data_IF_134461607565
#
_entry.id   IF_134461607565
#
_cell.length_a   1.000
_cell.length_b   1.000
_cell.length_c   1.000
_cell.angle_alpha   90.00
_cell.angle_beta   90.00
_cell.angle_gamma   90.00
#
_symmetry.space_group_name_H-M   'P 1'
#
loop_
_entity.id
_entity.type
_entity.pdbx_description
1 polymer ?
#
# COMPACT_ATOMS: atom_id res chain seq x y z
N UNK A 1 -4.08 -22.72 4.94
CA UNK A 1 -3.27 -21.49 5.61
C UNK A 1 -2.06 -21.52 5.18
N UNK A 2 -1.63 -20.18 4.58
CA UNK A 2 -0.17 -19.54 4.09
C UNK A 2 -0.01 -18.63 4.94
N UNK A 3 1.50 -18.85 5.30
CA UNK A 3 2.08 -17.47 6.03
C UNK A 3 3.53 -16.95 5.64
N UNK A 4 3.57 -15.58 5.84
CA UNK A 4 4.57 -15.04 5.03
C UNK A 4 4.91 -13.61 5.63
N UNK A 5 6.05 -14.26 6.81
CA UNK A 5 6.96 -12.59 7.43
C UNK A 5 7.83 -11.50 6.22
N UNK A 6 7.15 -10.07 6.28
CA UNK A 6 7.50 -9.62 5.21
C UNK A 6 8.34 -8.31 6.20
N UNK A 7 9.08 -7.41 5.98
CA UNK A 7 9.70 -6.59 6.37
C UNK A 7 8.92 -5.48 6.01
N UNK A 8 8.11 -4.82 6.82
CA UNK A 8 7.76 -3.28 6.85
C UNK A 8 7.90 -2.49 7.02
N UNK A 9 7.94 -1.08 6.75
CA UNK A 9 8.80 -0.16 7.38
C UNK A 9 7.56 0.80 7.46
N UNK A 10 7.87 0.85 8.76
CA UNK A 10 6.69 2.29 9.87
C UNK A 10 7.51 3.08 10.12
N UNK A 11 6.71 4.29 10.03
CA UNK A 11 6.82 5.38 10.48
C UNK A 11 6.59 5.69 11.79
N UNK A 12 7.42 5.56 13.07
CA UNK A 12 6.94 5.83 14.75
C UNK A 12 7.41 6.50 15.23
N UNK A 13 6.35 7.64 15.88
CA UNK A 13 7.08 8.96 16.57
C UNK A 13 7.95 9.22 15.45
N UNK A 14 7.43 9.86 14.44
CA UNK A 14 8.12 10.37 13.14
C UNK A 14 9.79 9.76 12.42
N UNK A 15 9.72 8.70 13.22
CA UNK A 15 11.11 7.99 12.81
C UNK A 15 10.73 6.77 12.16
N UNK A 16 11.77 6.43 11.28
CA UNK A 16 11.68 5.14 10.27
C UNK A 16 12.01 4.19 11.05
N UNK A 17 11.29 2.87 11.04
CA UNK A 17 11.46 1.89 11.32
C UNK A 17 11.12 0.60 10.99
N UNK A 18 11.42 -0.50 10.67
CA UNK A 18 11.44 -1.81 9.89
C UNK A 18 10.98 -2.83 11.04
N UNK A 19 9.74 -3.37 10.73
CA UNK A 19 9.20 -4.39 11.90
C UNK A 19 8.95 -5.59 10.88
N UNK A 20 8.92 -6.64 11.51
CA UNK A 20 8.55 -8.06 10.63
C UNK A 20 6.72 -8.03 11.17
N UNK A 21 5.97 -8.20 10.16
CA UNK A 21 4.57 -8.15 9.85
C UNK A 21 4.13 -9.48 9.07
N UNK A 22 3.79 -10.15 9.71
CA UNK A 22 2.90 -11.44 8.98
C UNK A 22 1.85 -11.07 8.33
N UNK A 23 1.48 -12.09 6.91
CA UNK A 23 0.58 -11.81 6.06
C UNK A 23 0.33 -13.31 6.19
N UNK A 24 -1.44 -13.48 6.49
CA UNK A 24 -1.76 -14.51 6.98
C UNK A 24 -2.61 -14.37 5.46
N UNK A 25 -2.68 -15.48 4.93
CA UNK A 25 -3.56 -16.27 3.69
C UNK A 25 -3.76 -17.50 3.88
N UNK A 26 -5.59 -17.35 3.79
CA UNK A 26 -6.59 -18.61 4.36
C UNK A 26 -6.97 -18.69 2.94
N UNK A 27 -7.09 -19.60 2.18
CA UNK A 27 -7.78 -20.21 1.05
C UNK A 27 -8.95 -21.08 1.53
N UNK A 28 -10.19 -20.50 1.42
CA UNK A 28 -11.35 -21.37 2.20
C UNK A 28 -11.72 -22.50 1.16
N UNK A 29 -11.43 -22.53 -0.08
CA UNK A 29 -11.78 -23.56 -1.03
C UNK A 29 -10.70 -23.65 -2.35
N UNK A 30 -10.90 -24.28 -3.48
CA UNK A 30 -10.16 -24.22 -4.99
C UNK A 30 -11.05 -23.14 -5.55
N UNK A 31 -12.24 -23.06 -5.50
CA UNK A 31 -13.17 -21.95 -6.21
C UNK A 31 -13.86 -20.78 -5.61
N UNK A 32 -13.16 -20.91 -3.80
CA UNK A 32 -13.67 -19.87 -2.89
C UNK A 32 -12.73 -18.37 -2.50
N UNK A 33 -13.14 -17.21 -1.75
CA UNK A 33 -12.27 -16.10 -1.68
C UNK A 33 -11.53 -16.33 -1.39
N UNK A 34 -10.56 -15.83 -1.19
CA UNK A 34 -9.21 -15.46 -0.51
C UNK A 34 -9.50 -14.60 0.95
N UNK A 35 -9.31 -15.11 2.06
CA UNK A 35 -8.80 -14.14 3.42
C UNK A 35 -7.44 -13.70 3.32
N UNK A 36 -7.11 -12.70 3.09
CA UNK A 36 -6.21 -11.75 3.77
C UNK A 36 -6.05 -10.88 4.95
N UNK A 37 -5.31 -11.40 6.16
CA UNK A 37 -4.89 -10.61 7.22
C UNK A 37 -3.90 -10.08 7.99
N UNK A 38 -3.17 -9.35 7.95
CA UNK A 38 -1.67 -8.54 8.98
C UNK A 38 -1.68 -8.74 9.94
N UNK A 39 -0.39 -9.23 10.84
CA UNK A 39 -0.34 -8.94 11.87
C UNK A 39 1.05 -8.71 12.46
N UNK A 40 1.21 -7.61 13.05
CA UNK A 40 2.41 -6.92 13.64
C UNK A 40 2.46 -6.89 15.16
N UNK A 41 3.52 -6.81 15.79
CA UNK A 41 3.70 -6.83 17.54
C UNK A 41 4.65 -5.47 17.59
N UNK A 42 3.95 -4.30 18.64
CA UNK A 42 4.52 -3.16 19.12
C UNK A 42 4.84 -3.14 20.24
N UNK A 43 6.10 -3.40 21.10
CA UNK A 43 5.72 -3.12 22.73
C UNK A 43 4.77 -4.14 23.32
N UNK A 44 4.83 -5.05 22.80
CA UNK A 44 3.88 -6.23 23.48
C UNK A 44 2.52 -5.93 23.28
N UNK A 45 2.24 -5.31 22.17
CA UNK A 45 0.74 -5.37 22.11
C UNK A 45 0.71 -5.91 20.95
N UNK A 46 -0.51 -6.42 20.32
CA UNK A 46 -0.51 -7.40 19.33
C UNK A 46 -1.68 -6.88 18.18
N UNK A 47 -1.63 -6.10 17.31
CA UNK A 47 -2.30 -5.50 15.91
C UNK A 47 -2.61 -6.50 14.71
N UNK A 48 -4.18 -6.62 14.46
CA UNK A 48 -4.25 -7.59 13.44
C UNK A 48 -5.37 -6.86 12.60
N UNK A 49 -5.16 -6.82 11.18
CA UNK A 49 -6.38 -6.23 9.88
C UNK A 49 -7.63 -7.13 10.26
N UNK A 50 -8.74 -6.58 9.75
CA UNK A 50 -9.86 -7.33 10.00
C UNK A 50 -9.57 -8.39 7.77
N UNK A 51 -10.48 -9.46 8.40
CA UNK A 51 -9.78 -9.87 7.03
C UNK A 51 -10.56 -9.40 5.97
N UNK A 52 -9.86 -9.63 4.19
CA UNK A 52 -10.28 -8.89 3.76
C UNK A 52 -10.09 -10.22 2.30
N UNK A 53 -10.12 -9.83 1.16
CA UNK A 53 -9.98 -10.54 -0.29
C UNK A 53 -9.39 -9.83 -1.01
N UNK A 54 -8.55 -8.92 -0.71
CA UNK A 54 -7.41 -7.85 -1.60
C UNK A 54 -6.59 -7.48 -0.40
N UNK A 55 -4.83 -7.52 -0.15
CA UNK A 55 -4.16 -6.96 0.05
C UNK A 55 -4.48 -5.41 0.54
N UNK A 56 -4.99 -4.81 -0.67
CA UNK A 56 -4.70 -3.40 0.08
C UNK A 56 -5.63 -3.29 0.70
N UNK A 57 -7.24 -3.49 1.09
CA UNK A 57 -8.03 -2.92 2.20
C UNK A 57 -7.04 -3.81 3.58
N UNK A 58 -6.89 -5.14 2.94
CA UNK A 58 -6.51 -5.72 4.49
C UNK A 58 -5.09 -5.00 5.06
N UNK A 59 -4.12 -4.37 4.30
CA UNK A 59 -3.33 -3.29 4.77
C UNK A 59 -3.67 -1.96 5.23
N UNK A 60 -4.61 -1.30 4.50
CA UNK A 60 -5.71 0.20 4.97
C UNK A 60 -6.03 -0.38 6.34
N UNK A 61 -6.86 -1.62 6.62
CA UNK A 61 -7.44 -2.25 7.96
C UNK A 61 -6.35 -2.58 9.13
N UNK A 62 -4.95 -2.63 8.50
CA UNK A 62 -4.09 -2.96 9.63
C UNK A 62 -3.56 -1.21 9.79
N UNK A 63 -3.37 -0.06 8.63
CA UNK A 63 -3.57 1.36 9.27
C UNK A 63 -4.35 1.11 10.26
N UNK A 64 -5.68 1.36 9.78
CA UNK A 64 -6.76 1.82 11.10
C UNK A 64 -6.99 0.89 12.40
N UNK A 65 -6.30 0.24 12.67
CA UNK A 65 -5.75 -0.41 14.21
C UNK A 65 -4.55 0.05 14.48
N UNK A 66 -4.16 0.69 13.73
CA UNK A 66 -2.05 1.28 14.33
C UNK A 66 -2.59 2.36 15.15
N UNK A 67 -2.17 2.60 16.47
CA UNK A 67 -2.28 4.42 16.87
C UNK A 67 -1.57 5.39 16.27
N UNK A 68 -2.17 6.58 16.32
CA UNK A 68 -2.25 7.67 15.21
C UNK A 68 -0.66 7.85 15.44
N UNK A 69 0.36 7.67 15.98
CA UNK A 69 1.39 7.69 16.17
C UNK A 69 2.39 7.13 15.53
N UNK A 70 2.17 5.79 15.21
CA UNK A 70 2.43 4.70 13.49
C UNK A 70 1.80 5.06 12.65
N UNK A 71 2.66 5.10 11.55
CA UNK A 71 2.11 4.83 9.99
C UNK A 71 2.85 4.04 9.10
N UNK A 72 2.43 2.81 8.55
CA UNK A 72 2.99 2.57 7.63
C UNK A 72 3.58 2.95 6.36
N UNK A 73 4.77 2.90 5.98
CA UNK A 73 5.54 3.36 5.23
C UNK A 73 5.57 2.84 3.82
N UNK A 74 4.90 2.75 2.78
CA UNK A 74 5.15 1.72 1.71
C UNK A 74 4.49 2.39 0.51
N UNK A 75 4.69 1.89 -1.09
CA UNK A 75 4.23 2.07 -2.05
C UNK A 75 2.76 2.85 -2.13
N UNK A 76 1.83 2.07 -1.57
CA UNK A 76 0.52 2.21 -1.28
C UNK A 76 0.49 3.58 -0.65
N UNK A 77 0.89 3.69 0.59
CA UNK A 77 0.78 5.22 1.59
C UNK A 77 1.59 6.36 1.12
N UNK A 78 2.02 5.73 -0.57
CA UNK A 78 3.43 6.83 -0.41
C UNK A 78 2.57 7.92 -1.47
N UNK A 79 2.36 9.30 -1.71
CA UNK A 79 2.57 10.93 -2.37
C UNK A 79 2.76 10.00 -4.33
N UNK A 80 3.68 9.39 -3.97
CA UNK A 80 4.16 9.06 -5.75
C UNK A 80 3.37 7.70 -5.86
N UNK A 81 2.98 7.36 -5.07
CA UNK A 81 1.97 6.29 -5.57
C UNK A 81 1.07 5.62 -6.44
N UNK A 82 0.41 5.42 -7.39
CA UNK A 82 -0.90 5.62 -7.72
C UNK A 82 -1.25 3.68 -8.41
N UNK A 83 -2.83 3.64 -7.77
CA UNK A 83 -3.56 3.09 -8.58
C UNK A 83 -3.76 3.08 -10.09
N UNK A 84 -3.45 1.66 -10.60
CA UNK A 84 -3.84 1.74 -12.13
C UNK A 84 -5.26 2.12 -12.58
N UNK A 85 -5.75 3.32 -13.53
CA UNK A 85 -7.57 2.97 -13.47
C UNK A 85 -8.40 2.50 -14.20
N UNK A 86 -7.50 1.52 -15.18
CA UNK A 86 -7.61 0.69 -15.85
C UNK A 86 -7.62 -1.04 -15.48
N UNK A 87 -7.32 -0.87 -14.77
CA UNK A 87 -6.98 -2.49 -13.75
C UNK A 87 -7.07 -2.57 -12.41
N UNK A 88 -7.05 -3.82 -11.97
CA UNK A 88 -7.25 -4.54 -10.95
C UNK A 88 -6.10 -5.25 -10.29
N UNK A 89 -4.93 -5.28 -10.52
CA UNK A 89 -3.33 -6.15 -10.37
C UNK A 89 -3.86 -6.34 -9.05
N UNK A 90 -3.77 -7.12 -8.08
CA UNK A 90 -3.77 -7.35 -7.18
C UNK A 90 -2.28 -7.78 -6.72
N UNK A 91 -2.21 -6.33 -5.56
CA UNK A 91 -0.52 -6.20 -4.48
C UNK A 91 0.39 -5.18 -5.57
N UNK A 92 -0.53 -4.48 -6.60
CA UNK A 92 0.43 -3.96 -7.66
C UNK A 92 0.29 -2.20 -7.50
N UNK A 93 1.06 -1.46 -7.38
CA UNK A 93 0.97 0.11 -7.38
C UNK A 93 1.86 0.58 -8.27
N UNK A 94 1.87 1.96 -8.96
CA UNK A 94 3.21 2.09 -9.62
C UNK A 94 3.55 3.97 -9.18
N UNK A 95 5.45 3.62 -9.54
CA UNK A 95 5.58 5.00 -8.63
C UNK A 95 5.57 6.36 -9.97
N UNK A 96 4.80 6.93 -9.61
CA UNK A 96 4.87 7.81 -10.60
C UNK A 96 5.93 9.39 -9.99
N UNK A 97 6.75 9.13 -9.20
CA UNK A 97 7.59 10.17 -8.63
C UNK A 97 7.95 11.50 -9.77
N UNK A 98 8.34 11.35 -11.02
CA UNK A 98 9.25 11.95 -11.92
C UNK A 98 7.73 12.31 -12.51
N UNK A 99 6.57 12.00 -12.50
CA UNK A 99 5.76 12.59 -13.11
C UNK A 99 4.50 13.64 -12.00
N UNK A 100 3.94 14.64 -12.26
CA UNK A 100 3.11 15.43 -11.10
C UNK A 100 1.70 15.93 -11.69
N UNK A 101 1.35 14.62 -11.69
CA UNK A 101 -0.46 14.79 -12.34
C UNK A 101 -1.38 15.43 -11.03
N UNK A 102 -1.77 16.47 -11.36
CA UNK A 102 -2.98 17.57 -10.26
C UNK A 102 -4.20 16.98 -10.67
N UNK A 103 -4.68 16.37 -11.07
CA UNK A 103 -6.42 15.66 -11.40
C UNK A 103 -6.63 14.71 -11.97
N UNK A 104 -7.49 14.11 -12.00
CA UNK A 104 -7.87 12.59 -12.65
C UNK A 104 -7.46 12.47 -14.49
N UNK A 105 -7.63 13.60 -15.00
CA UNK A 105 -7.58 13.09 -16.00
C UNK A 105 -5.89 13.00 -16.61
N UNK A 106 -5.20 13.80 -15.62
CA UNK A 106 -3.67 13.40 -16.01
C UNK A 106 -2.86 11.72 -15.50
N UNK A 107 -3.87 11.54 -14.46
CA UNK A 107 -3.03 9.98 -14.44
C UNK A 107 -3.53 8.94 -15.31
N UNK A 108 -5.34 9.64 -15.67
CA UNK A 108 -5.66 8.54 -17.03
C UNK A 108 -4.89 8.79 -18.10
N UNK A 109 -4.33 9.78 -18.42
CA UNK A 109 -3.23 9.90 -19.73
C UNK A 109 -2.16 9.10 -19.54
N UNK A 110 -1.26 9.34 -18.06
CA UNK A 110 -0.20 9.21 -17.60
C UNK A 110 -0.50 7.03 -18.28
N UNK A 111 -1.29 6.66 -17.72
CA UNK A 111 -1.97 5.37 -17.78
C UNK A 111 -2.10 4.83 -19.29
N UNK A 112 -2.72 5.98 -20.15
CA UNK A 112 -3.11 5.11 -21.14
C UNK A 112 -1.87 5.35 -22.39
N UNK A 113 -0.75 6.48 -21.96
CA UNK A 113 0.66 6.94 -23.11
C UNK A 113 1.68 5.66 -22.87
N UNK A 114 1.19 4.97 -21.68
CA UNK A 114 2.81 3.72 -21.20
C UNK A 114 3.64 4.42 -21.84
N UNK A 115 4.60 4.79 -21.60
CA UNK A 115 5.75 5.24 -21.88
C UNK A 115 6.87 4.56 -21.47
N UNK A 116 7.86 4.50 -22.86
CA UNK A 116 8.71 3.49 -22.37
C UNK A 116 9.37 3.06 -21.10
N UNK A 117 9.53 3.70 -19.74
CA UNK A 117 9.64 3.46 -18.89
C UNK A 117 8.36 2.35 -17.95
N UNK A 118 6.89 2.41 -18.48
CA UNK A 118 5.46 2.34 -17.44
C UNK A 118 6.13 1.05 -17.12
N UNK A 119 6.34 0.10 -17.69
CA UNK A 119 6.55 -1.78 -17.16
C UNK A 119 7.72 -1.50 -15.85
N UNK A 120 8.46 -0.46 -15.50
CA UNK A 120 9.51 -0.35 -14.57
C UNK A 120 8.96 0.54 -13.49
N UNK A 121 7.68 0.64 -13.72
CA UNK A 121 7.23 1.59 -12.50
C UNK A 121 6.31 0.71 -11.44
N UNK A 122 5.72 -0.48 -11.87
CA UNK A 122 4.82 -1.23 -11.20
C UNK A 122 5.91 -1.61 -9.89
N UNK A 123 5.27 -1.73 -8.60
CA UNK A 123 5.69 -2.02 -7.41
C UNK A 123 4.63 -2.90 -6.55
N UNK A 124 5.29 -3.10 -5.46
CA UNK A 124 4.22 -4.29 -4.72
C UNK A 124 3.92 -3.15 -3.91
N UNK A 125 2.70 -3.13 -3.22
CA UNK A 125 1.98 -2.52 -2.02
C UNK A 125 2.53 -2.12 -1.03
N UNK A 126 3.89 -3.01 -0.32
CA UNK A 126 4.16 -3.00 0.84
C UNK A 126 5.69 -2.58 0.76
N UNK A 127 6.52 -2.57 -0.80
CA UNK A 127 7.81 -2.19 -1.07
C UNK A 127 7.89 -0.48 -0.30
N UNK A 128 9.26 -0.24 -0.22
CA UNK A 128 9.03 1.25 -0.02
C UNK A 128 10.75 1.77 -0.82
N UNK A 129 10.71 2.82 -0.57
CA UNK A 129 12.06 3.39 -1.21
C UNK A 129 12.56 4.85 -0.53
N UNK A 130 13.28 5.40 -0.51
CA UNK A 130 14.15 6.82 -0.18
C UNK A 130 13.52 7.67 -0.31
N UNK A 131 12.67 7.59 -1.49
CA UNK A 131 11.79 8.62 -2.19
C UNK A 131 10.69 8.87 -1.66
N UNK A 132 10.19 8.27 -0.33
CA UNK A 132 9.22 8.03 0.43
C UNK A 132 8.56 9.35 0.91
N UNK A 133 7.54 9.89 0.48
CA UNK A 133 6.71 10.74 0.62
C UNK A 133 5.39 10.58 1.66
N UNK A 134 4.68 11.31 2.40
CA UNK A 134 3.35 10.93 2.88
C UNK A 134 2.59 11.33 1.74
N UNK A 135 1.13 10.61 1.55
CA UNK A 135 0.03 11.40 0.60
C UNK A 135 -0.07 12.83 0.85
N UNK A 136 -0.29 13.85 -0.12
CA UNK A 136 -0.50 14.90 0.28
C UNK A 136 -1.48 15.67 -0.61
N UNK A 137 -3.03 15.34 -0.27
CA UNK A 137 -4.33 15.66 -1.63
C UNK A 137 -3.78 17.15 -2.09
N UNK A 138 -3.46 17.75 -1.55
CA UNK A 138 -3.11 19.33 -1.81
C UNK A 138 -2.28 19.29 -2.81
N UNK A 139 -0.62 18.67 -3.09
CA UNK A 139 0.56 18.75 -3.59
C UNK A 139 -0.15 17.59 -5.15
N UNK A 140 -0.47 16.68 -4.79
CA UNK A 140 -0.65 15.44 -6.23
C UNK A 140 -1.90 14.69 -6.25
N UNK A 141 -2.61 14.33 -7.12
CA UNK A 141 -3.43 13.45 -7.02
C UNK A 141 -3.27 12.09 -7.35
N UNK A 142 -3.79 11.50 -6.43
CA UNK A 142 -4.15 10.01 -6.38
C UNK A 142 -4.91 9.52 -6.48
N UNK A 143 -5.24 8.25 -7.03
CA UNK A 143 -5.98 7.09 -6.87
C UNK A 143 -5.94 6.12 -6.28
N UNK A 144 -4.72 6.61 -5.02
CA UNK A 144 -4.60 5.47 -3.66
C UNK A 144 -5.19 6.06 -2.68
N UNK A 145 -5.95 5.93 -2.15
CA UNK A 145 -7.18 5.84 -1.17
C UNK A 145 -6.53 5.41 0.06
N UNK A 146 -5.99 6.01 0.47
CA UNK A 146 -4.76 5.60 1.94
C UNK A 146 -5.64 6.28 3.29
N UNK A 147 -6.69 7.48 3.51
CA UNK A 147 -7.69 7.83 4.03
C UNK A 147 -6.84 7.98 5.65
N UNK A 148 -6.26 8.92 5.77
CA UNK A 148 -5.69 9.44 6.70
C UNK A 148 -5.75 10.35 7.13
N UNK A 149 -6.69 11.00 6.61
CA UNK A 149 -7.29 12.51 7.43
C UNK A 149 -8.47 12.55 8.69
#
# INVERSE_FOLDING_TARGET
MKVETLKVNYIIDEKLSVKPTKMIVEQLDQDEKQNIHFEVHFNNRHFQSKPSDSTEYAIKYLQRKLPDNINIACCQSCGHGNFNPFGDMENEVFCLKDKTPSNKADVVEIFSNQDKTFKTRSRKLLDFCKDYQTISHNEKYTYNDWDLD
#
